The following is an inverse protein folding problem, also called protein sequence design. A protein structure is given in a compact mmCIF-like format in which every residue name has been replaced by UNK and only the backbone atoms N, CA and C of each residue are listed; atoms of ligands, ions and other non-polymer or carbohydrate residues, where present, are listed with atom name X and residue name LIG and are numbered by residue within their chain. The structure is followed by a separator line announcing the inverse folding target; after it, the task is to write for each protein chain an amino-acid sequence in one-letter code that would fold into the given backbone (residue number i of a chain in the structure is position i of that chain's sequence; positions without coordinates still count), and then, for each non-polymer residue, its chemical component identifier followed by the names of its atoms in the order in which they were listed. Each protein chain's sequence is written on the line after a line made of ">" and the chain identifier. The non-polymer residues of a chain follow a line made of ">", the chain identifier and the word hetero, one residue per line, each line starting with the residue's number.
data_IF_227807424979
#
_entry.id   IF_227807424979
#
_cell.length_a   1.000
_cell.length_b   1.000
_cell.length_c   1.000
_cell.angle_alpha   90.00
_cell.angle_beta   90.00
_cell.angle_gamma   90.00
#
_symmetry.space_group_name_H-M   'P 1'
#
loop_
_entity.id
_entity.type
_entity.pdbx_description
1 polymer ?
#
# COMPACT_ATOMS: atom_id res chain seq x y z
N UNK A 1 9.48 -2.82 -21.10
CA UNK A 1 8.84 -3.25 -19.72
C UNK A 1 7.38 -3.21 -19.29
N UNK A 2 6.35 -3.72 -18.30
CA UNK A 2 5.37 -3.14 -18.17
C UNK A 2 5.29 -2.84 -16.61
N UNK A 3 4.54 -2.07 -16.12
CA UNK A 3 3.80 -1.46 -14.76
C UNK A 3 4.47 -2.42 -13.88
N UNK A 4 3.45 -3.49 -13.98
CA UNK A 4 3.74 -4.85 -13.36
C UNK A 4 5.17 -5.48 -13.37
N UNK A 5 5.78 -5.19 -14.02
CA UNK A 5 6.89 -6.02 -13.77
C UNK A 5 7.97 -5.12 -13.14
N UNK A 6 7.92 -4.08 -13.50
CA UNK A 6 8.67 -3.03 -12.52
C UNK A 6 8.07 -2.68 -11.39
N UNK A 7 7.23 -2.90 -11.05
CA UNK A 7 6.12 -2.77 -9.77
C UNK A 7 6.98 -4.16 -8.81
N UNK A 8 6.78 -5.48 -9.41
CA UNK A 8 7.28 -6.80 -8.63
C UNK A 8 8.87 -6.66 -8.74
N UNK A 9 9.86 -6.08 -9.38
CA UNK A 9 10.88 -5.90 -9.06
C UNK A 9 11.79 -5.45 -8.30
N UNK A 10 11.08 -4.23 -7.78
CA UNK A 10 10.73 -3.24 -6.53
C UNK A 10 10.81 -4.33 -5.28
N UNK A 11 9.51 -5.08 -5.37
CA UNK A 11 9.43 -6.02 -4.17
C UNK A 11 10.39 -6.68 -4.21
N UNK A 12 10.93 -7.56 -5.23
CA UNK A 12 12.05 -8.51 -5.62
C UNK A 12 13.55 -7.92 -4.78
N UNK A 13 13.34 -6.71 -5.04
CA UNK A 13 14.69 -6.42 -4.69
C UNK A 13 14.27 -5.94 -2.76
N UNK A 14 13.05 -5.72 -2.20
CA UNK A 14 13.24 -5.53 -1.22
C UNK A 14 13.31 -7.10 -0.14
N UNK A 15 12.71 -8.08 -0.95
CA UNK A 15 12.57 -9.06 -0.12
C UNK A 15 14.15 -9.96 -0.37
N UNK A 16 14.44 -9.45 -1.20
CA UNK A 16 16.39 -10.03 -1.54
C UNK A 16 17.08 -9.57 -0.75
N UNK A 17 16.94 -8.44 0.12
CA UNK A 17 17.49 -7.67 0.98
C UNK A 17 17.53 -7.99 2.45
N UNK A 18 16.39 -8.58 2.32
CA UNK A 18 15.82 -9.18 4.01
C UNK A 18 15.10 -8.44 4.16
N UNK A 19 14.28 -7.57 3.74
CA UNK A 19 13.34 -6.31 4.21
C UNK A 19 12.08 -7.07 4.43
N UNK A 20 11.60 -7.92 3.99
CA UNK A 20 10.38 -8.26 3.81
C UNK A 20 10.68 -9.77 3.90
N UNK A 21 9.33 -10.75 4.55
CA UNK A 21 9.66 -12.18 3.80
C UNK A 21 9.27 -12.26 2.87
N UNK A 22 8.95 -13.69 2.16
CA UNK A 22 8.27 -14.08 1.05
C UNK A 22 6.89 -13.98 0.83
N UNK A 23 6.30 -14.43 1.65
CA UNK A 23 5.06 -14.14 2.01
C UNK A 23 4.62 -12.89 1.97
N UNK A 24 5.11 -11.84 2.83
CA UNK A 24 4.77 -10.18 2.50
C UNK A 24 4.76 -9.64 1.24
N UNK A 25 6.36 -10.32 0.13
CA UNK A 25 6.58 -10.06 -0.96
C UNK A 25 4.89 -10.45 -2.09
N UNK A 26 4.65 -11.69 -1.82
CA UNK A 26 3.28 -12.10 -2.60
C UNK A 26 1.87 -11.50 -2.19
N UNK A 27 1.93 -10.78 -0.98
CA UNK A 27 0.95 -10.25 -0.62
C UNK A 27 0.77 -8.75 -1.58
N UNK A 28 2.37 -8.21 -1.53
CA UNK A 28 2.50 -6.91 -2.07
C UNK A 28 2.33 -7.43 -3.77
N UNK A 29 2.38 -8.51 -4.35
CA UNK A 29 2.30 -8.53 -5.55
C UNK A 29 0.77 -8.76 -6.16
N UNK A 30 -0.08 -9.77 -5.12
CA UNK A 30 -1.16 -9.49 -5.10
C UNK A 30 -1.92 -8.01 -5.42
N UNK A 31 -1.28 -6.99 -4.67
CA UNK A 31 -1.42 -5.58 -4.13
C UNK A 31 -1.34 -4.84 -5.68
N UNK A 32 -0.30 -5.27 -6.09
CA UNK A 32 0.20 -4.65 -7.52
C UNK A 32 -0.97 -5.07 -8.65
N UNK A 33 -1.68 -5.96 -8.70
CA UNK A 33 -2.59 -6.70 -9.45
C UNK A 33 -3.87 -6.32 -9.50
N UNK A 34 -4.56 -6.16 -8.11
CA UNK A 34 -5.62 -5.18 -8.12
C UNK A 34 -5.71 -3.88 -8.10
N UNK A 35 -4.33 -2.82 -7.97
CA UNK A 35 -4.22 -1.88 -8.13
C UNK A 35 -4.47 -1.64 -9.62
N UNK A 36 -3.49 -2.50 -10.85
CA UNK A 36 -3.64 -2.60 -11.75
C UNK A 36 -4.70 -3.04 -12.42
N UNK A 37 -5.56 -3.95 -11.90
CA UNK A 37 -7.04 -3.79 -12.11
C UNK A 37 -7.50 -2.78 -12.20
N UNK A 38 -7.58 -2.53 -11.20
CA UNK A 38 -8.52 -0.74 -10.56
C UNK A 38 -8.50 -0.21 -11.51
N UNK A 39 -7.01 0.75 -11.36
CA UNK A 39 -6.73 1.65 -12.83
C UNK A 39 -5.42 1.63 -13.09
N UNK A 40 -5.70 0.86 -14.37
CA UNK A 40 -4.32 0.33 -15.47
C UNK A 40 -3.41 1.48 -16.06
N UNK A 41 -3.50 3.18 -16.02
CA UNK A 41 -2.55 4.02 -16.10
C UNK A 41 -2.11 5.11 -14.84
N UNK A 42 -2.16 4.06 -13.88
CA UNK A 42 -1.80 4.90 -12.53
C UNK A 42 -0.05 4.95 -12.82
N UNK A 43 0.16 6.04 -11.88
CA UNK A 43 1.74 6.43 -12.06
C UNK A 43 2.66 5.69 -11.61
N UNK A 44 3.37 4.84 -12.10
CA UNK A 44 4.52 4.46 -11.78
C UNK A 44 5.54 4.60 -10.55
N UNK A 45 5.92 5.95 -10.50
CA UNK A 45 6.66 6.35 -9.25
C UNK A 45 6.15 6.42 -7.57
N UNK A 46 4.71 7.15 -8.03
CA UNK A 46 3.43 6.52 -6.91
C UNK A 46 3.12 5.63 -6.31
N UNK A 47 2.53 4.67 -7.45
CA UNK A 47 2.45 3.06 -7.02
C UNK A 47 3.60 2.39 -6.10
N UNK A 48 5.22 2.66 -6.97
CA UNK A 48 6.08 2.36 -6.20
C UNK A 48 6.39 2.34 -5.08
N UNK A 49 5.76 3.84 -4.30
CA UNK A 49 5.85 4.21 -3.26
C UNK A 49 5.24 3.87 -2.10
N UNK A 50 3.81 3.66 -2.96
CA UNK A 50 2.69 3.17 -1.87
C UNK A 50 3.42 1.48 -1.81
N UNK A 51 3.42 0.59 -2.88
CA UNK A 51 3.65 -0.48 -2.60
C UNK A 51 5.36 -0.75 -1.38
N UNK A 52 6.09 0.07 -1.02
CA UNK A 52 6.83 0.03 -0.59
C UNK A 52 6.72 0.36 0.88
N UNK A 53 5.74 1.11 0.81
CA UNK A 53 4.97 1.92 2.52
C UNK A 53 4.49 0.66 3.03
N UNK A 54 3.68 -0.33 2.04
CA UNK A 54 2.56 -1.55 2.39
C UNK A 54 3.55 -2.75 2.84
N UNK A 55 4.88 -2.67 1.95
CA UNK A 55 5.69 -3.55 2.67
C UNK A 55 6.31 -3.45 3.99
N UNK A 56 6.62 -2.37 4.02
CA UNK A 56 7.29 -1.70 5.37
C UNK A 56 6.03 -2.05 6.33
N UNK A 57 5.09 -1.57 6.33
CA UNK A 57 3.78 -1.60 7.26
C UNK A 57 3.84 -2.66 7.92
N UNK A 58 3.87 -3.94 6.72
CA UNK A 58 3.81 -5.53 7.08
C UNK A 58 4.76 -5.96 7.61
N UNK A 59 5.81 -5.36 7.75
CA UNK A 59 6.97 -5.84 8.66
C UNK A 59 7.22 -5.62 10.03
N UNK A 60 6.54 -3.85 10.13
CA UNK A 60 6.56 -3.49 11.25
C UNK A 60 5.46 -4.01 12.15
N UNK A 61 4.02 -5.03 11.47
CA UNK A 61 2.95 -5.09 11.94
C UNK A 61 3.22 -6.89 12.87
N UNK A 62 4.16 -7.44 11.71
CA UNK A 62 4.94 -8.60 12.11
C UNK A 62 5.91 -8.35 13.55
N UNK A 63 6.41 -7.29 13.70
CA UNK A 63 7.19 -6.98 14.68
C UNK A 63 7.03 -6.59 16.34
N UNK A 64 5.25 -6.02 16.36
CA UNK A 64 4.58 -5.62 16.99
C UNK A 64 5.01 -4.30 17.19
N UNK A 65 5.94 -3.61 16.22
CA UNK A 65 6.18 -2.20 15.70
C UNK A 65 4.99 -1.48 15.13
N UNK A 66 4.86 -0.05 15.11
CA UNK A 66 3.77 0.74 14.35
C UNK A 66 4.54 2.21 13.58
N UNK A 67 3.93 2.99 12.92
CA UNK A 67 4.42 4.30 12.62
C UNK A 67 3.86 5.15 14.20
N UNK A 68 4.32 6.33 13.96
CA UNK A 68 3.32 7.56 14.77
C UNK A 68 2.28 7.63 13.68
N UNK A 69 0.62 8.06 14.16
CA UNK A 69 -0.35 8.39 13.16
C UNK A 69 -0.49 9.38 13.12
N UNK A 70 -1.04 9.66 11.44
CA UNK A 70 -1.44 10.95 10.66
C UNK A 70 -1.76 12.04 11.37
N UNK A 71 -1.65 12.99 11.25
CA UNK A 71 -2.16 13.81 11.84
C UNK A 71 -4.14 14.04 11.49
N UNK A 72 -5.06 14.18 12.09
CA UNK A 72 -6.49 14.01 12.17
C UNK A 72 -6.95 14.65 11.13
N UNK A 73 -6.23 15.88 11.32
CA UNK A 73 -6.65 17.67 10.35
C UNK A 73 -6.38 16.75 9.06
N UNK A 74 -5.34 16.24 8.68
CA UNK A 74 -4.64 15.60 7.54
C UNK A 74 -5.90 14.44 6.93
N UNK A 75 -6.59 13.68 7.61
CA UNK A 75 -7.60 12.61 7.73
C UNK A 75 -8.67 13.24 7.12
N UNK A 76 -8.92 13.98 7.87
CA UNK A 76 -10.32 14.65 7.51
C UNK A 76 -10.51 15.36 6.46
N UNK A 77 -8.98 16.37 5.68
CA UNK A 77 -8.94 16.75 4.72
C UNK A 77 -8.85 15.96 3.49
N UNK A 78 -8.48 14.29 3.38
CA UNK A 78 -8.66 13.70 2.67
C UNK A 78 -9.65 12.78 2.33
N UNK A 79 -10.74 13.03 3.91
CA UNK A 79 -12.04 12.36 3.15
C UNK A 79 -13.03 13.41 2.64
N UNK A 80 -12.55 14.41 2.01
CA UNK A 80 -12.86 15.41 1.21
C UNK A 80 -12.60 15.58 0.01
N UNK A 81 -11.46 14.73 -0.33
CA UNK A 81 -11.21 14.35 -2.03
C UNK A 81 -11.81 13.24 -2.41
N UNK A 82 -12.29 13.45 -3.51
CA UNK A 82 -13.25 12.86 -4.67
C UNK A 82 -12.89 11.61 -4.77
N UNK A 83 -11.52 11.43 -4.93
CA UNK A 83 -10.89 9.72 -4.57
C UNK A 83 -11.02 9.29 -3.47
N UNK A 84 -11.09 9.32 -2.34
CA UNK A 84 -11.54 9.18 -0.97
C UNK A 84 -11.94 7.74 -0.92
N UNK A 85 -13.36 7.69 -1.65
CA UNK A 85 -14.44 6.74 -1.61
C UNK A 85 -13.48 5.37 -2.20
N UNK A 86 -13.29 5.39 -3.72
CA UNK A 86 -12.29 4.53 -4.23
C UNK A 86 -11.65 4.23 -3.62
N UNK A 87 -10.71 4.78 -2.97
CA UNK A 87 -9.44 4.97 -2.12
C UNK A 87 -10.07 3.90 -1.20
N UNK A 88 -10.82 4.23 -0.61
CA UNK A 88 -11.33 3.38 0.97
C UNK A 88 -11.86 1.72 0.40
N UNK A 89 -12.93 1.87 -0.56
CA UNK A 89 -13.08 0.43 -1.25
C UNK A 89 -11.96 -0.63 -2.03
N UNK A 90 -11.04 0.17 -2.26
CA UNK A 90 -9.85 -0.29 -2.46
C UNK A 90 -9.10 -0.86 -1.31
N UNK A 91 -8.67 -0.13 -0.01
CA UNK A 91 -8.42 -1.05 1.24
C UNK A 91 -9.23 -1.62 1.24
N UNK A 92 -10.71 -1.83 1.95
CA UNK A 92 -11.05 -2.83 2.05
C UNK A 92 -11.05 -3.94 1.87
N UNK A 93 -10.49 -3.97 0.26
CA UNK A 93 -10.22 -5.02 -0.63
C UNK A 93 -9.20 -5.90 -0.03
N UNK A 94 -8.14 -4.99 0.18
CA UNK A 94 -6.81 -4.87 0.49
C UNK A 94 -6.76 -5.60 1.59
N UNK A 95 -7.54 -5.21 2.43
CA UNK A 95 -7.39 -6.11 4.04
C UNK A 95 -7.76 -7.33 4.16
N UNK A 96 -8.26 -8.04 3.11
CA UNK A 96 -8.94 -9.03 3.28
C UNK A 96 -7.71 -10.33 2.50
N UNK A 97 -6.42 -9.81 1.46
CA UNK A 97 -5.58 -10.66 1.38
C UNK A 97 -4.31 -10.42 2.52
N UNK A 98 -4.57 -9.55 3.85
CA UNK A 98 -3.36 -9.11 4.10
C UNK A 98 -3.24 -10.08 5.10
N UNK A 99 -2.05 -10.73 5.58
CA UNK A 99 -1.46 -12.19 6.59
C UNK A 99 -1.93 -11.66 7.86
N UNK A 100 -1.83 -9.98 8.47
CA UNK A 100 -2.48 -9.62 9.25
C UNK A 100 -2.67 -8.27 9.41
N UNK A 101 -3.63 -7.59 10.31
CA UNK A 101 -4.23 -6.64 10.09
C UNK A 101 -3.42 -5.34 11.03
N UNK A 102 -3.32 -4.01 9.67
CA UNK A 102 -2.61 -3.42 10.00
C UNK A 102 -3.47 -2.35 11.12
N UNK A 103 -2.38 -1.90 11.58
CA UNK A 103 -2.40 -1.21 13.23
C UNK A 103 -2.87 0.52 12.50
N UNK A 104 -4.13 0.74 13.19
CA UNK A 104 -5.22 1.76 13.44
C UNK A 104 -3.84 3.10 12.29
N UNK A 105 -2.34 3.21 13.29
CA UNK A 105 -1.59 4.70 12.57
C UNK A 105 -1.20 4.16 11.68
N UNK A 106 -1.04 3.45 11.03
CA UNK A 106 -0.02 2.63 9.28
C UNK A 106 -1.77 3.36 8.53
N UNK A 107 -2.89 2.93 9.10
CA UNK A 107 -4.13 3.12 8.06
C UNK A 107 -4.02 4.66 7.36
N UNK A 108 -3.68 5.25 8.02
CA UNK A 108 -4.06 6.64 7.60
C UNK A 108 -2.76 6.59 6.34
N UNK A 109 -1.37 6.77 6.87
CA UNK A 109 -0.88 6.74 5.71
C UNK A 109 -0.54 5.95 4.23
N UNK A 110 -1.31 4.82 4.58
CA UNK A 110 -1.98 4.09 3.58
C UNK A 110 -3.29 4.63 2.51
N UNK A 111 -4.21 5.19 3.56
CA UNK A 111 -4.82 6.08 2.20
C UNK A 111 -4.39 7.19 1.84
N UNK A 112 -3.61 8.24 2.50
CA UNK A 112 -2.72 9.13 1.57
C UNK A 112 -2.18 8.34 0.52
N UNK A 113 -1.44 7.47 0.69
CA UNK A 113 -0.95 6.86 -0.65
C UNK A 113 -1.74 6.55 -1.99
N UNK A 114 -3.09 5.68 -1.22
CA UNK A 114 -3.99 5.27 -2.19
C UNK A 114 -4.73 6.38 -2.75
N UNK A 115 -5.23 7.67 -2.06
CA UNK A 115 -5.36 8.73 -2.68
C UNK A 115 -4.49 9.14 -3.65
N UNK A 116 -3.29 9.10 -3.60
CA UNK A 116 -2.66 9.48 -4.60
C UNK A 116 -2.37 8.54 -5.72
N UNK A 117 -2.38 7.62 -5.90
CA UNK A 117 -2.38 6.39 -7.09
C UNK A 117 -3.42 6.43 -7.22
N UNK A 118 -4.88 6.54 -6.56
CA UNK A 118 -6.03 5.99 -7.27
C UNK A 118 -6.84 7.76 -8.07
N UNK A 119 -6.11 8.71 -8.04
CA UNK A 119 -6.60 10.02 -8.07
C UNK A 119 -6.26 10.18 -10.16
#
# INVERSE_FOLDING_TARGET
>A
MSKAEDLYARIDVLCGAGLISGEDADTCRETVDMLLSEKEDVDEERSGIFITHLAMALKRAQNGQTETPIDAAVLEELKEEPVYEKAAEFFDRMTEILPEPLPDAETGFIMVHLCNVLA
#
